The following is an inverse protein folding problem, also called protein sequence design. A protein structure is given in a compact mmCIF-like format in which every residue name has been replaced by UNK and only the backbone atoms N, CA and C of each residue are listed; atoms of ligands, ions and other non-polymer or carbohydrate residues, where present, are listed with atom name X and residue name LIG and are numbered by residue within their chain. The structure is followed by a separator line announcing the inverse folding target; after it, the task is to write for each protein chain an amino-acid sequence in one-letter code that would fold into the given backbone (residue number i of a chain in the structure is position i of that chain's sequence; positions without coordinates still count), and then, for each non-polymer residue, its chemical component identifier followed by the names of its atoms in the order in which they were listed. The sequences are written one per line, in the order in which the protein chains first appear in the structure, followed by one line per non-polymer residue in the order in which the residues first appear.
data_IF_491331632741
#
_entry.id   IF_491331632741
#
_cell.length_a   1.000
_cell.length_b   1.000
_cell.length_c   1.000
_cell.angle_alpha   90.00
_cell.angle_beta   90.00
_cell.angle_gamma   90.00
#
_symmetry.space_group_name_H-M   'P 1'
#
loop_
_entity.id
_entity.type
_entity.pdbx_description
1 polymer ?
#
# COMPACT_ATOMS: atom_id res chain seq x y z
N UNK A 1 0.38 -20.85 -1.90
CA UNK A 1 -0.37 -19.16 -2.04
C UNK A 1 -0.25 -17.95 -1.56
N UNK A 2 0.13 -17.50 -0.70
CA UNK A 2 0.29 -16.50 -0.89
C UNK A 2 1.20 -16.24 -0.71
N UNK A 3 3.12 -16.62 -1.08
CA UNK A 3 3.84 -16.91 -1.84
C UNK A 3 3.92 -16.54 -3.30
N UNK A 4 2.55 -17.47 -3.70
CA UNK A 4 2.34 -17.37 -5.03
C UNK A 4 1.63 -15.18 -5.53
N UNK A 5 1.06 -14.36 -4.53
CA UNK A 5 0.49 -13.36 -4.46
C UNK A 5 1.87 -12.30 -4.22
N UNK A 6 3.46 -12.93 -4.26
CA UNK A 6 4.43 -11.79 -4.33
C UNK A 6 4.87 -12.13 -5.65
N UNK A 7 4.55 -13.00 -6.44
CA UNK A 7 5.11 -12.56 -7.95
C UNK A 7 4.61 -11.86 -8.49
N UNK A 8 5.58 -11.23 -9.05
CA UNK A 8 5.47 -9.97 -10.13
C UNK A 8 4.05 -10.43 -10.90
N UNK A 9 3.49 -8.90 -11.16
CA UNK A 9 2.34 -8.84 -11.63
C UNK A 9 0.85 -9.92 -11.44
N UNK A 10 1.16 -10.89 -10.13
CA UNK A 10 0.54 -11.31 -9.28
C UNK A 10 -0.76 -10.54 -9.26
N UNK A 11 -2.25 -11.27 -9.30
CA UNK A 11 -3.53 -10.37 -9.20
C UNK A 11 -4.18 -11.67 -7.89
N UNK A 12 -4.22 -10.42 -7.01
CA UNK A 12 -4.54 -10.87 -5.47
C UNK A 12 -5.97 -11.84 -5.41
N UNK A 13 -6.56 -11.00 -6.40
CA UNK A 13 -8.08 -11.84 -6.54
C UNK A 13 -8.39 -13.16 -7.07
N UNK A 14 -7.49 -13.26 -8.01
CA UNK A 14 -7.37 -14.65 -9.14
C UNK A 14 -6.88 -15.53 -8.31
N UNK A 15 -5.81 -15.72 -7.74
CA UNK A 15 -5.16 -16.36 -6.57
C UNK A 15 -6.35 -16.76 -5.60
N UNK A 16 -7.03 -15.54 -5.01
CA UNK A 16 -8.03 -16.02 -3.90
C UNK A 16 -8.88 -17.19 -4.69
N UNK A 17 -9.74 -17.02 -5.49
CA UNK A 17 -10.53 -17.71 -6.17
C UNK A 17 -10.38 -18.83 -6.33
N UNK A 18 -9.20 -19.51 -6.85
CA UNK A 18 -8.11 -20.19 -7.56
C UNK A 18 -7.90 -21.49 -6.44
N UNK A 19 -7.99 -20.59 -4.95
CA UNK A 19 -7.99 -21.48 -3.49
C UNK A 19 -9.24 -21.09 -2.56
N UNK A 20 -10.67 -20.93 -2.89
CA UNK A 20 -11.46 -20.84 -3.03
C UNK A 20 -11.51 -20.10 -1.53
N UNK A 21 -10.96 -18.72 -1.24
CA UNK A 21 -10.48 -18.33 0.11
C UNK A 21 -11.19 -16.45 -0.51
N UNK A 22 -11.57 -15.46 0.28
CA UNK A 22 -11.63 -14.08 0.30
C UNK A 22 -10.34 -13.23 0.01
N UNK A 23 -10.26 -12.42 -0.87
CA UNK A 23 -8.71 -11.84 -1.15
C UNK A 23 -8.50 -11.10 0.17
N UNK A 24 -9.59 -10.97 1.22
CA UNK A 24 -9.27 -9.93 2.49
C UNK A 24 -8.23 -10.86 3.77
N UNK A 25 -9.02 -11.63 3.24
CA UNK A 25 -8.12 -13.11 3.95
C UNK A 25 -6.71 -13.32 3.61
N UNK A 26 -6.51 -13.15 2.40
CA UNK A 26 -4.98 -13.49 1.68
C UNK A 26 -4.14 -11.80 1.72
N UNK A 27 -5.02 -10.64 2.58
CA UNK A 27 -4.03 -9.47 2.77
C UNK A 27 -3.70 -9.40 4.14
N UNK A 28 -4.77 -10.22 4.87
CA UNK A 28 -3.93 -10.40 6.50
C UNK A 28 -2.89 -11.26 6.52
N UNK A 29 -2.75 -12.28 6.02
CA UNK A 29 -1.94 -13.25 6.04
C UNK A 29 -0.65 -12.92 5.33
N UNK A 30 -0.46 -11.91 4.80
CA UNK A 30 0.69 -11.21 4.07
C UNK A 30 0.97 -10.25 4.93
N UNK A 31 0.30 -9.40 5.71
CA UNK A 31 0.41 -9.00 6.79
C UNK A 31 1.64 -9.58 7.99
N UNK A 32 0.38 -10.58 8.44
CA UNK A 32 1.14 -10.87 9.34
C UNK A 32 2.59 -11.83 9.11
N UNK A 33 2.58 -12.12 7.73
CA UNK A 33 4.14 -12.74 7.45
C UNK A 33 4.75 -11.46 7.34
N UNK A 34 4.88 -10.19 6.81
CA UNK A 34 6.13 -9.43 7.22
C UNK A 34 5.74 -8.78 8.47
N UNK A 35 5.00 -9.38 9.42
CA UNK A 35 5.33 -8.42 11.06
C UNK A 35 6.64 -9.23 11.86
N UNK A 36 7.03 -10.48 10.92
CA UNK A 36 8.39 -11.10 11.24
C UNK A 36 9.35 -10.32 11.00
N UNK A 37 8.89 -8.95 10.00
CA UNK A 37 10.14 -7.58 9.65
C UNK A 37 10.05 -6.77 9.94
N UNK A 38 10.54 -6.03 10.99
CA UNK A 38 10.56 -4.82 11.27
C UNK A 38 11.03 -3.75 10.00
N UNK A 39 10.04 -3.15 9.89
CA UNK A 39 9.95 -2.11 8.76
C UNK A 39 11.57 -1.52 8.39
N UNK A 40 12.62 -1.44 7.71
CA UNK A 40 13.76 -0.32 7.92
C UNK A 40 13.31 0.85 6.47
N UNK A 41 13.80 1.49 7.10
CA UNK A 41 13.80 3.18 6.32
C UNK A 41 14.94 2.54 4.86
N UNK A 42 14.51 2.57 3.68
CA UNK A 42 14.73 2.61 2.67
C UNK A 42 15.55 4.11 2.19
N UNK A 43 16.67 4.70 1.81
CA UNK A 43 16.93 5.93 1.08
C UNK A 43 16.01 5.84 -0.17
N UNK A 44 15.66 7.37 -0.34
CA UNK A 44 15.62 7.61 -2.08
C UNK A 44 16.67 7.47 -2.66
N UNK A 45 16.80 7.04 -3.99
CA UNK A 45 17.58 7.33 -4.88
C UNK A 45 16.93 8.61 -5.88
N UNK A 46 17.12 9.71 -5.83
CA UNK A 46 17.01 10.52 -6.90
C UNK A 46 17.39 10.35 -8.27
N UNK A 47 16.63 10.46 -9.27
CA UNK A 47 17.12 9.84 -10.71
C UNK A 47 17.53 11.67 -11.10
N UNK A 48 19.00 11.77 -11.30
CA UNK A 48 19.19 13.27 -11.92
C UNK A 48 18.11 13.66 -13.20
N UNK A 49 17.28 14.84 -12.49
CA UNK A 49 16.04 15.71 -12.66
C UNK A 49 16.50 16.32 -13.95
N UNK A 50 16.06 15.99 -15.26
CA UNK A 50 16.29 16.88 -16.28
C UNK A 50 15.27 17.63 -16.11
N UNK A 51 15.63 19.14 -15.87
CA UNK A 51 15.03 20.33 -16.18
C UNK A 51 14.08 20.91 -14.96
N UNK A 52 13.60 21.66 -13.89
CA UNK A 52 12.12 21.98 -13.02
C UNK A 52 11.73 21.91 -13.42
N UNK A 53 10.53 20.53 -13.40
CA UNK A 53 8.50 20.55 -13.63
C UNK A 53 8.09 21.71 -12.56
N UNK A 54 7.99 22.74 -13.44
CA UNK A 54 7.10 23.55 -12.50
C UNK A 54 5.94 23.02 -12.04
N UNK A 55 5.77 22.29 -10.94
CA UNK A 55 4.87 22.02 -9.90
C UNK A 55 3.30 22.27 -10.33
N UNK A 56 2.42 22.27 -10.99
CA UNK A 56 1.31 22.40 -10.93
C UNK A 56 0.62 22.13 -9.52
N UNK A 57 -0.31 22.61 -8.62
CA UNK A 57 -0.55 22.40 -7.28
C UNK A 57 -1.48 20.89 -7.77
N UNK A 58 -0.75 19.98 -6.84
CA UNK A 58 -1.70 18.75 -6.88
C UNK A 58 -3.00 19.07 -6.12
N UNK A 59 -3.84 18.26 -6.62
CA UNK A 59 -5.42 18.55 -5.86
C UNK A 59 -5.22 18.21 -4.63
N UNK A 60 -6.10 18.91 -4.01
CA UNK A 60 -5.45 19.30 -1.97
C UNK A 60 -6.70 18.91 -1.50
N UNK A 61 -6.87 17.78 -0.93
CA UNK A 61 -8.22 17.37 -0.27
C UNK A 61 -8.30 18.06 1.20
N UNK A 62 -8.98 19.36 1.60
CA UNK A 62 -8.91 19.82 2.77
C UNK A 62 -9.82 18.50 3.52
N UNK A 63 -9.15 18.31 5.05
CA UNK A 63 -10.58 17.43 5.87
C UNK A 63 -10.42 18.32 7.03
N UNK A 64 -11.77 18.49 6.77
CA UNK A 64 -12.12 19.71 7.91
C UNK A 64 -12.68 18.80 9.38
N UNK A 65 -11.81 18.77 10.48
CA UNK A 65 -12.07 17.82 11.95
C UNK A 65 -13.50 18.47 12.65
N UNK A 66 -14.24 17.60 13.14
CA UNK A 66 -15.52 18.90 13.92
C UNK A 66 -14.91 17.88 15.25
N UNK A 67 -14.80 19.43 15.86
CA UNK A 67 -15.01 18.83 17.59
C UNK A 67 -15.81 17.79 18.06
N UNK A 68 -15.65 16.81 19.02
CA UNK A 68 -16.52 16.36 19.68
C UNK A 68 -17.39 16.98 20.66
N UNK A 69 -18.02 17.22 21.03
CA UNK A 69 -19.12 17.73 22.07
C UNK A 69 -18.63 17.09 23.42
N UNK A 70 -17.98 17.57 23.92
CA UNK A 70 -17.84 17.20 25.53
C UNK A 70 -18.91 17.65 26.27
N UNK A 71 -19.51 16.96 26.87
CA UNK A 71 -20.73 17.04 27.91
C UNK A 71 -20.09 17.09 29.15
#
# INVERSE_FOLDING_TARGET
MVAETLAPGAVIAEVARRWQVCSQQVFTWRREMRHSVAPSFVPIVAEPSMAPHVSTPSPCIEIQVARLRTY
#
